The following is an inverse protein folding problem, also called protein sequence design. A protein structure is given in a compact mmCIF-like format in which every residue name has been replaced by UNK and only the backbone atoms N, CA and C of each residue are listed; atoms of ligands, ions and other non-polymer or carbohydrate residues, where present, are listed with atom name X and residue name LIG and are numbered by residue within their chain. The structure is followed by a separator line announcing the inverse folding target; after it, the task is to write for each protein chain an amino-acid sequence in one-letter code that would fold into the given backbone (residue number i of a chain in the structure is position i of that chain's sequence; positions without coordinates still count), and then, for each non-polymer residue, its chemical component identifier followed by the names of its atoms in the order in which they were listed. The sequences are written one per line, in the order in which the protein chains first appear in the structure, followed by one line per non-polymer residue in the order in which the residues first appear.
data_IF_125108236740
#
_entry.id   IF_125108236740
#
_cell.length_a   1.000
_cell.length_b   1.000
_cell.length_c   1.000
_cell.angle_alpha   90.00
_cell.angle_beta   90.00
_cell.angle_gamma   90.00
#
_symmetry.space_group_name_H-M   'P 1'
#
loop_
_entity.id
_entity.type
_entity.pdbx_description
1 polymer ?
#
# COMPACT_ATOMS: atom_id res chain seq x y z
N UNK A 1 -4.66 -13.22 -6.15
CA UNK A 1 -3.81 -12.35 -6.22
C UNK A 1 -3.10 -11.84 -4.83
N UNK A 2 -1.39 -12.02 -4.50
CA UNK A 2 -1.31 -11.93 -3.31
C UNK A 2 -1.18 -10.39 -3.25
N UNK A 3 -0.93 -10.20 -1.73
CA UNK A 3 -0.94 -8.84 -0.68
C UNK A 3 -0.21 -7.71 -2.06
N UNK A 4 1.23 -7.85 -2.24
CA UNK A 4 2.10 -7.48 -2.62
C UNK A 4 1.38 -7.11 -4.04
N UNK A 5 0.75 -7.98 -5.09
CA UNK A 5 0.20 -7.77 -6.30
C UNK A 5 -0.74 -6.67 -5.89
N UNK A 6 -1.85 -7.16 -5.18
CA UNK A 6 -2.60 -6.13 -4.65
C UNK A 6 -2.38 -4.47 -4.83
N UNK A 7 -1.08 -4.29 -4.04
CA UNK A 7 -0.62 -3.35 -3.38
C UNK A 7 -0.06 -2.66 -4.67
N UNK A 8 0.52 -3.04 -5.85
CA UNK A 8 0.86 -2.47 -6.95
C UNK A 8 0.07 -2.21 -7.87
N UNK A 9 -1.16 -2.57 -7.79
CA UNK A 9 -2.23 -1.86 -8.30
C UNK A 9 -2.58 -0.75 -8.43
N UNK A 10 -2.26 0.29 -9.73
CA UNK A 10 -2.92 1.49 -9.74
C UNK A 10 -4.22 1.90 -9.78
N UNK A 11 -5.08 1.06 -9.59
CA UNK A 11 -6.70 0.87 -9.63
C UNK A 11 -7.24 0.29 -8.31
N UNK A 12 -7.08 0.66 -7.69
CA UNK A 12 -7.88 0.06 -6.37
C UNK A 12 -9.23 -0.15 -6.54
N UNK A 13 -9.54 -1.24 -6.63
CA UNK A 13 -10.85 -2.04 -7.01
C UNK A 13 -11.75 -2.70 -5.17
N UNK A 14 -12.14 -1.57 -4.83
CA UNK A 14 -12.77 -2.30 -3.22
C UNK A 14 -13.76 -2.67 -4.13
N UNK A 15 -14.86 -3.54 -3.01
CA UNK A 15 -15.79 -4.09 -2.96
C UNK A 15 -16.62 -2.65 -1.99
N UNK A 16 -17.82 -2.32 -2.47
CA UNK A 16 -18.88 -1.21 -1.70
C UNK A 16 -18.60 -0.83 -0.63
N UNK A 17 -17.93 -1.95 0.39
CA UNK A 17 -18.04 -1.34 1.91
C UNK A 17 -16.82 -0.86 1.89
N UNK A 18 -15.81 -1.08 1.45
CA UNK A 18 -14.41 -1.10 1.85
C UNK A 18 -13.76 0.38 1.54
N UNK A 19 -14.66 1.39 0.63
CA UNK A 19 -14.03 2.40 0.37
C UNK A 19 -14.16 4.01 1.68
N UNK A 20 -14.59 3.50 2.97
CA UNK A 20 -14.80 4.24 4.31
C UNK A 20 -13.76 4.82 4.41
N UNK A 21 -12.34 4.38 4.30
CA UNK A 21 -11.42 5.48 4.30
C UNK A 21 -10.95 6.09 3.24
N UNK A 22 -11.10 6.20 1.72
CA UNK A 22 -11.07 6.82 0.81
C UNK A 22 -11.99 7.82 1.48
N UNK A 23 -13.23 7.89 1.28
CA UNK A 23 -14.27 8.84 1.39
C UNK A 23 -14.62 9.82 2.93
N UNK A 24 -13.40 9.29 3.29
CA UNK A 24 -13.35 10.14 4.78
C UNK A 24 -11.96 10.80 4.36
N UNK A 25 -11.13 10.71 3.44
CA UNK A 25 -9.70 11.19 3.12
C UNK A 25 -9.98 12.44 2.39
N UNK A 26 -10.83 11.72 1.45
CA UNK A 26 -11.86 12.64 0.59
C UNK A 26 -12.25 13.83 0.84
N UNK A 27 -13.24 13.96 1.71
CA UNK A 27 -14.62 14.54 2.49
C UNK A 27 -13.31 15.50 3.32
N UNK A 28 -12.61 15.09 3.96
CA UNK A 28 -11.72 16.13 4.90
C UNK A 28 -9.99 16.23 4.57
N UNK A 29 -9.88 17.26 3.89
CA UNK A 29 -8.67 17.48 3.55
C UNK A 29 -7.10 17.60 4.27
N UNK A 30 -7.92 17.87 5.47
CA UNK A 30 -6.88 17.86 6.76
C UNK A 30 -6.44 16.28 7.06
N UNK A 31 -7.36 15.85 6.46
CA UNK A 31 -6.92 13.80 7.20
C UNK A 31 -6.53 13.36 5.64
N UNK A 32 -7.03 13.74 4.64
CA UNK A 32 -6.05 13.66 3.39
C UNK A 32 -4.36 13.84 3.32
N UNK A 33 -4.11 15.26 3.69
CA UNK A 33 -2.87 15.60 3.17
C UNK A 33 -2.12 14.66 4.79
N UNK A 34 -2.76 14.18 5.64
CA UNK A 34 -2.08 13.15 6.40
C UNK A 34 -2.09 11.84 6.40
N UNK A 35 -2.76 11.46 5.74
CA UNK A 35 -3.11 9.89 5.95
C UNK A 35 -2.34 8.94 5.84
N UNK A 36 -0.97 9.22 5.47
CA UNK A 36 -0.01 8.31 5.17
C UNK A 36 0.85 8.08 6.47
N UNK A 37 1.08 9.31 7.62
CA UNK A 37 1.29 9.21 8.86
C UNK A 37 0.26 8.36 9.60
N UNK A 38 -0.77 8.82 9.10
CA UNK A 38 -1.85 7.67 10.46
C UNK A 38 -1.47 6.32 10.24
N UNK A 39 -1.85 5.90 8.70
CA UNK A 39 -1.96 4.66 8.14
C UNK A 39 -0.41 3.95 9.02
N UNK A 40 1.06 4.56 9.21
CA UNK A 40 1.89 4.63 9.61
C UNK A 40 2.01 3.83 10.67
N UNK A 41 0.73 5.10 12.02
CA UNK A 41 0.69 5.19 12.94
C UNK A 41 0.09 3.80 13.17
N UNK A 42 -1.20 3.56 12.76
CA UNK A 42 -2.53 3.04 12.58
C UNK A 42 -1.53 1.27 12.94
N UNK A 43 -0.84 1.21 11.74
CA UNK A 43 0.13 -0.11 11.92
C UNK A 43 0.79 -0.69 13.07
N UNK A 44 1.54 0.31 13.22
CA UNK A 44 2.84 0.17 14.61
C UNK A 44 1.79 -0.15 15.66
N UNK A 45 0.27 0.76 15.88
CA UNK A 45 -0.26 0.45 17.26
C UNK A 45 -0.96 -0.86 17.15
N UNK A 46 -1.46 -1.44 15.95
CA UNK A 46 -2.09 -2.51 15.95
C UNK A 46 -0.79 -3.77 16.21
N UNK A 47 0.81 -3.55 16.16
CA UNK A 47 1.07 -4.71 15.87
C UNK A 47 1.77 -5.25 14.32
N UNK A 48 1.57 -4.74 13.51
CA UNK A 48 1.37 -4.84 11.88
C UNK A 48 2.86 -4.88 11.65
N UNK A 49 3.55 -3.66 11.84
CA UNK A 49 4.70 -3.28 11.58
C UNK A 49 5.60 -4.19 10.70
N UNK A 50 6.12 -5.77 11.28
CA UNK A 50 6.86 -6.96 10.80
C UNK A 50 5.97 -7.20 9.45
N UNK A 51 4.99 -7.45 9.49
CA UNK A 51 3.97 -8.24 8.31
C UNK A 51 3.92 -7.19 7.00
N UNK A 52 3.80 -5.80 7.24
CA UNK A 52 3.88 -5.04 6.15
C UNK A 52 5.40 -4.21 6.12
N UNK A 53 6.19 -4.43 6.76
CA UNK A 53 7.72 -4.69 6.23
C UNK A 53 8.07 -5.66 5.46
N UNK A 54 7.86 -6.59 5.49
CA UNK A 54 7.80 -8.19 4.68
C UNK A 54 7.23 -7.95 3.31
N UNK A 55 5.98 -7.31 3.49
CA UNK A 55 5.15 -6.76 1.98
C UNK A 55 6.10 -5.85 1.01
N UNK A 56 5.99 -4.64 1.91
CA UNK A 56 7.46 -3.84 1.20
C UNK A 56 8.33 -4.43 0.96
N UNK A 57 9.01 -5.34 1.63
CA UNK A 57 10.67 -5.63 0.84
C UNK A 57 10.33 -6.99 -0.58
N UNK A 58 9.00 -7.65 0.28
CA UNK A 58 8.50 -8.59 -1.50
C UNK A 58 8.48 -7.46 -2.13
N UNK A 59 7.56 -6.23 -2.88
CA UNK A 59 7.46 -5.23 -3.43
C UNK A 59 9.00 -4.97 -4.05
N UNK A 60 9.75 -4.59 -3.29
CA UNK A 60 10.49 -4.16 -3.64
C UNK A 60 12.46 -4.85 -4.12
N UNK A 61 11.99 -6.17 -3.53
CA UNK A 61 12.73 -7.00 -4.38
C UNK A 61 12.16 -7.49 -5.59
N UNK A 62 11.29 -7.71 -6.18
CA UNK A 62 9.72 -7.72 -7.67
C UNK A 62 10.13 -6.57 -8.41
N UNK A 63 10.62 -5.13 -7.93
CA UNK A 63 10.91 -4.19 -8.52
C UNK A 63 12.19 -4.23 -9.22
N UNK A 64 13.33 -4.75 -8.40
CA UNK A 64 14.92 -4.94 -8.44
C UNK A 64 14.94 -5.97 -9.57
N UNK A 65 14.15 -7.59 -9.59
CA UNK A 65 14.13 -8.57 -10.62
C UNK A 65 13.34 -7.81 -12.05
N UNK A 66 12.85 -6.97 -12.04
CA UNK A 66 11.84 -6.39 -13.18
C UNK A 66 12.87 -5.33 -13.97
N UNK A 67 13.27 -5.09 -13.18
CA UNK A 67 14.47 -4.09 -13.97
C UNK A 67 15.83 -4.83 -14.17
N UNK A 68 16.13 -5.77 -13.63
CA UNK A 68 17.20 -6.69 -14.00
C UNK A 68 17.06 -7.02 -15.62
N UNK A 69 15.60 -7.78 -15.51
CA UNK A 69 15.36 -8.63 -16.80
C UNK A 69 15.41 -7.22 -18.28
N UNK A 70 15.09 -6.16 -17.91
CA UNK A 70 14.64 -5.12 -18.74
C UNK A 70 16.21 -4.72 -19.65
N UNK A 71 17.19 -5.61 -18.31
CA UNK A 71 18.48 -4.86 -18.86
C UNK A 71 19.89 -5.78 -19.63
N UNK A 72 18.74 -7.09 -19.51
CA UNK A 72 19.76 -8.57 -20.44
C UNK A 72 18.84 -8.60 -21.76
N UNK A 73 19.64 -8.72 -22.98
CA UNK A 73 19.24 -8.23 -24.22
C UNK A 73 18.42 -9.44 -24.69
#
# INVERSE_FOLDING_TARGET
MSLPDKLLMDVWTHDDADHRVEHLAASNPKLGARLERFALRFISEKGLTNEFADALEEIDARNVEAAAERLTP
#
